data_IF_899359890717
#
_entry.id   IF_899359890717
#
_cell.length_a   1.000
_cell.length_b   1.000
_cell.length_c   1.000
_cell.angle_alpha   90.00
_cell.angle_beta   90.00
_cell.angle_gamma   90.00
#
_symmetry.space_group_name_H-M   'P 1'
#
loop_
_entity.id
_entity.type
_entity.pdbx_description
1 polymer ?
#
# COMPACT_ATOMS: atom_id res chain seq x y z
N UNK A 1 12.55 48.61 32.30
CA UNK A 1 14.01 48.38 33.03
C UNK A 1 14.36 47.69 33.88
N UNK A 2 13.59 47.04 34.83
CA UNK A 2 13.95 46.13 35.58
C UNK A 2 13.57 44.50 35.57
N UNK A 3 12.79 44.47 34.61
CA UNK A 3 12.83 42.74 34.12
C UNK A 3 13.89 42.92 33.08
N UNK A 4 14.25 43.54 32.18
CA UNK A 4 14.85 42.84 31.44
C UNK A 4 16.46 42.70 32.05
N UNK A 5 16.74 43.33 33.38
CA UNK A 5 18.05 43.02 34.13
C UNK A 5 18.19 41.69 34.63
N UNK A 6 16.81 41.46 34.98
CA UNK A 6 16.30 40.25 35.38
C UNK A 6 16.63 38.66 34.37
N UNK A 7 16.33 38.84 32.96
CA UNK A 7 16.35 38.35 32.30
C UNK A 7 18.17 38.16 31.50
N UNK A 8 18.66 38.72 31.68
CA UNK A 8 20.43 38.95 30.94
C UNK A 8 20.99 38.38 32.12
N UNK A 9 20.56 38.50 33.59
CA UNK A 9 21.48 37.93 34.60
C UNK A 9 20.91 36.47 35.03
N UNK A 10 19.76 35.57 34.03
CA UNK A 10 19.59 34.52 34.54
C UNK A 10 20.17 33.49 32.85
N UNK A 11 20.49 34.21 32.00
CA UNK A 11 21.31 34.01 30.96
C UNK A 11 22.74 33.66 31.16
N UNK A 12 23.62 34.48 32.04
CA UNK A 12 24.74 34.26 32.28
C UNK A 12 25.11 33.07 33.54
N UNK A 13 24.45 32.90 34.11
CA UNK A 13 24.70 31.79 35.03
C UNK A 13 24.56 30.58 34.99
N UNK A 14 23.87 29.83 33.26
CA UNK A 14 23.45 28.91 32.88
C UNK A 14 25.00 28.61 31.99
N UNK A 15 25.78 29.37 32.02
CA UNK A 15 26.76 28.87 30.98
C UNK A 15 28.12 27.91 31.74
N UNK A 16 27.94 27.50 32.92
CA UNK A 16 28.89 26.88 33.62
C UNK A 16 28.59 25.70 34.36
N UNK A 17 28.26 24.86 32.77
CA UNK A 17 28.40 23.47 32.80
C UNK A 17 29.19 23.02 31.44
N UNK A 18 30.77 22.77 31.92
CA UNK A 18 31.48 21.74 31.39
C UNK A 18 32.06 22.05 29.81
N UNK A 19 31.79 23.14 29.63
CA UNK A 19 32.46 23.30 28.41
C UNK A 19 34.29 23.72 28.70
N UNK A 20 35.11 22.49 28.92
CA UNK A 20 36.34 22.30 28.85
C UNK A 20 36.84 21.82 27.87
N UNK A 21 36.59 23.03 26.97
CA UNK A 21 37.35 23.18 25.61
C UNK A 21 38.80 23.49 25.12
N UNK A 22 39.07 24.05 26.39
CA UNK A 22 40.80 24.45 26.26
C UNK A 22 41.78 23.02 26.66
N UNK A 23 41.66 22.25 27.08
CA UNK A 23 42.10 21.01 26.63
C UNK A 23 42.49 19.85 25.88
N UNK A 24 41.92 19.99 24.27
CA UNK A 24 41.62 19.35 23.48
C UNK A 24 43.43 19.71 22.94
N UNK A 25 44.22 18.85 23.64
CA UNK A 25 45.40 19.18 22.62
C UNK A 25 45.62 18.01 21.22
N UNK A 26 45.69 18.77 20.59
CA UNK A 26 45.82 18.50 18.75
C UNK A 26 46.87 17.90 19.15
N UNK A 27 48.21 17.65 20.13
CA UNK A 27 49.13 16.96 20.36
C UNK A 27 49.10 15.64 20.36
N UNK A 28 49.63 14.90 18.30
CA UNK A 28 49.78 13.78 18.05
C UNK A 28 49.80 12.58 18.57
N UNK A 29 48.99 11.95 18.57
CA UNK A 29 48.47 11.26 18.54
C UNK A 29 49.13 9.90 17.93
N UNK A 30 50.12 9.31 18.46
CA UNK A 30 50.65 8.31 17.55
C UNK A 30 49.65 7.65 16.63
N UNK A 31 49.23 7.50 15.57
CA UNK A 31 48.80 6.68 14.75
C UNK A 31 49.78 4.97 14.26
N UNK A 32 49.10 4.17 15.56
CA UNK A 32 49.85 3.18 14.99
C UNK A 32 49.18 2.48 13.82
N UNK A 33 50.03 1.77 13.09
CA UNK A 33 49.72 1.27 11.46
C UNK A 33 48.93 0.20 11.62
N UNK A 34 47.86 0.40 10.59
CA UNK A 34 46.61 -0.36 10.59
C UNK A 34 47.21 -1.89 10.51
N UNK A 35 46.76 -2.88 11.96
CA UNK A 35 47.06 -3.76 11.35
C UNK A 35 45.89 -4.53 10.20
N UNK A 36 47.00 -4.68 8.93
CA UNK A 36 46.86 -5.93 8.38
C UNK A 36 45.88 -6.61 8.57
N UNK A 37 44.85 -6.47 8.05
CA UNK A 37 43.40 -7.61 8.13
C UNK A 37 44.19 -9.13 7.43
N UNK A 38 44.28 -10.03 8.69
CA UNK A 38 44.44 -11.50 8.24
C UNK A 38 43.73 -11.91 6.96
N UNK A 39 44.72 -12.05 5.69
CA UNK A 39 44.29 -12.60 4.63
C UNK A 39 43.35 -14.18 4.74
N UNK A 40 42.37 -13.83 4.79
CA UNK A 40 40.96 -15.28 4.79
C UNK A 40 41.89 -16.03 3.86
N UNK A 41 41.77 -17.01 3.68
CA UNK A 41 42.28 -18.67 3.11
C UNK A 41 41.56 -19.35 2.89
N UNK A 42 40.47 -19.24 4.13
CA UNK A 42 39.06 -20.16 3.81
C UNK A 42 38.48 -21.06 2.65
N UNK A 43 38.20 -19.96 1.58
CA UNK A 43 37.97 -20.36 0.47
C UNK A 43 38.81 -21.69 0.01
N UNK A 44 39.92 -21.02 -0.13
CA UNK A 44 41.35 -22.01 -0.92
C UNK A 44 41.21 -23.72 -0.37
N UNK A 45 40.91 -24.05 0.72
CA UNK A 45 40.89 -24.64 1.92
C UNK A 45 39.60 -25.84 1.03
N UNK A 46 38.35 -25.37 0.06
CA UNK A 46 37.34 -25.67 0.22
C UNK A 46 37.94 -26.59 -1.08
N UNK A 47 37.37 -27.68 -1.58
CA UNK A 47 38.04 -28.18 -2.49
C UNK A 47 37.18 -28.46 -3.32
N UNK A 48 37.60 -28.58 -5.20
CA UNK A 48 37.07 -27.52 -6.04
C UNK A 48 35.02 -28.98 -6.27
N UNK A 49 35.57 -30.04 -5.39
CA UNK A 49 34.90 -31.34 -5.17
C UNK A 49 33.65 -30.68 -4.82
N UNK A 50 33.86 -29.97 -3.94
CA UNK A 50 32.13 -29.37 -2.90
C UNK A 50 31.05 -28.30 -3.68
N UNK A 51 32.65 -27.78 -4.56
CA UNK A 51 32.07 -26.62 -5.59
C UNK A 51 31.13 -26.74 -6.45
N UNK A 52 31.09 -27.95 -7.37
CA UNK A 52 30.34 -28.54 -8.35
C UNK A 52 28.82 -28.75 -7.22
N UNK A 53 28.40 -27.86 -7.17
CA UNK A 53 26.90 -27.38 -7.14
C UNK A 53 26.12 -27.76 -8.17
N UNK A 54 25.34 -28.66 -8.42
CA UNK A 54 24.44 -29.35 -9.24
C UNK A 54 23.56 -27.56 -9.33
N UNK A 55 23.35 -27.78 -10.65
CA UNK A 55 22.22 -26.36 -10.29
C UNK A 55 20.67 -27.54 -10.46
N UNK A 56 20.54 -27.52 -9.19
CA UNK A 56 19.49 -28.13 -8.81
C UNK A 56 18.20 -26.87 -8.90
N UNK A 57 17.11 -27.44 -9.59
CA UNK A 57 16.16 -26.70 -9.61
C UNK A 57 15.28 -26.90 -8.53
N UNK A 58 15.02 -25.61 -7.51
CA UNK A 58 14.81 -25.55 -6.28
C UNK A 58 13.06 -25.53 -6.84
N UNK A 59 11.99 -26.43 -6.63
CA UNK A 59 10.87 -26.18 -6.75
C UNK A 59 10.48 -24.68 -6.33
N UNK A 60 9.06 -24.15 -6.61
CA UNK A 60 8.67 -22.94 -6.51
C UNK A 60 7.25 -23.48 -5.44
N UNK A 61 7.56 -23.60 -4.40
CA UNK A 61 6.22 -24.27 -2.98
C UNK A 61 5.31 -23.38 -3.11
N UNK A 62 3.94 -22.91 -3.29
CA UNK A 62 2.83 -21.77 -3.03
C UNK A 62 2.31 -22.08 -1.65
N UNK A 63 2.46 -21.35 -0.66
CA UNK A 63 1.98 -21.88 0.50
C UNK A 63 0.68 -21.34 0.53
N UNK A 64 -0.58 -21.96 0.83
CA UNK A 64 -2.20 -22.13 0.73
C UNK A 64 -1.91 -20.31 1.42
N UNK A 65 -2.88 -19.55 1.29
CA UNK A 65 -3.02 -18.30 2.27
C UNK A 65 -3.97 -18.62 3.01
N UNK A 66 -3.54 -18.44 4.81
CA UNK A 66 -4.12 -18.87 6.10
C UNK A 66 -4.93 -17.27 6.37
N UNK A 67 -5.93 -17.51 7.27
CA UNK A 67 -6.54 -16.06 7.15
C UNK A 67 -5.62 -15.60 7.96
N UNK A 68 -4.92 -15.98 9.25
CA UNK A 68 -3.85 -15.42 9.90
C UNK A 68 -2.63 -14.49 9.38
N UNK A 69 -2.62 -15.06 7.59
CA UNK A 69 -1.51 -14.66 7.11
C UNK A 69 -2.41 -13.12 6.25
N UNK A 70 -3.63 -13.32 6.21
CA UNK A 70 -4.36 -12.86 5.45
C UNK A 70 -4.54 -10.80 6.57
N UNK A 71 -4.69 -11.23 7.85
CA UNK A 71 -5.01 -10.72 8.89
C UNK A 71 -4.01 -9.80 9.28
N UNK A 72 -2.66 -10.48 9.05
CA UNK A 72 -1.09 -9.69 9.16
C UNK A 72 -1.20 -9.19 8.46
N UNK A 73 -0.93 -9.65 7.17
CA UNK A 73 -1.10 -8.73 5.89
C UNK A 73 -1.86 -7.37 5.87
N UNK A 74 -3.35 -7.03 6.01
CA UNK A 74 -4.34 -6.56 6.14
C UNK A 74 -4.05 -5.01 7.54
N UNK A 75 -3.65 -5.62 8.63
CA UNK A 75 -3.15 -5.28 9.65
C UNK A 75 -1.67 -4.39 8.91
N UNK A 76 -0.62 -4.72 8.81
CA UNK A 76 0.55 -4.69 8.17
C UNK A 76 0.19 -3.31 7.38
N UNK A 77 -0.58 -3.35 6.24
CA UNK A 77 -0.84 -2.73 5.13
C UNK A 77 -1.66 -1.36 5.99
N UNK A 78 -2.43 -1.85 6.57
CA UNK A 78 -3.59 -0.59 6.90
C UNK A 78 -2.51 0.50 8.44
N UNK A 79 -1.39 -0.30 8.95
CA UNK A 79 -1.08 0.44 9.58
C UNK A 79 0.75 1.46 9.46
N UNK A 80 0.57 0.92 8.07
CA UNK A 80 1.37 1.96 6.84
C UNK A 80 0.28 2.93 6.33
N UNK A 81 -0.18 2.45 5.75
CA UNK A 81 -1.61 3.47 5.39
C UNK A 81 -1.20 4.62 5.91
N UNK A 82 -2.21 4.34 7.77
CA UNK A 82 -2.33 5.11 8.55
C UNK A 82 -1.18 6.17 9.17
N UNK A 83 -0.30 5.63 9.04
CA UNK A 83 1.44 6.50 9.48
C UNK A 83 1.27 7.50 8.04
N UNK A 84 1.17 6.90 7.00
CA UNK A 84 1.86 7.42 5.67
C UNK A 84 0.42 8.97 5.37
N UNK A 85 -1.08 8.61 6.20
CA UNK A 85 -1.86 9.97 6.22
C UNK A 85 -1.60 10.82 7.34
N UNK A 86 -1.10 9.83 8.28
CA UNK A 86 -1.12 11.12 9.46
C UNK A 86 0.25 11.94 9.05
N UNK A 87 1.28 11.29 8.37
CA UNK A 87 3.02 12.37 8.25
C UNK A 87 2.44 13.48 6.47
N UNK A 88 1.07 12.85 6.25
CA UNK A 88 0.48 13.25 4.48
C UNK A 88 1.47 13.45 3.75
N UNK A 89 2.01 11.96 3.73
CA UNK A 89 2.53 11.29 2.62
C UNK A 89 1.57 10.50 1.49
N UNK A 90 0.87 11.65 1.01
CA UNK A 90 -0.10 10.70 0.18
C UNK A 90 -0.14 10.05 -0.77
N UNK A 91 0.76 10.60 -1.83
CA UNK A 91 1.47 9.59 -3.36
C UNK A 91 1.52 7.99 -2.51
N UNK A 92 2.13 8.01 -1.67
CA UNK A 92 2.09 6.33 -0.80
C UNK A 92 1.19 5.63 -0.51
N UNK A 93 0.33 6.29 0.38
CA UNK A 93 -1.06 6.09 1.30
C UNK A 93 -1.97 5.63 -0.10
N UNK A 94 -1.70 6.78 -0.67
CA UNK A 94 -2.78 5.95 -1.97
C UNK A 94 -2.54 4.44 -2.32
N UNK A 95 -1.54 4.66 -2.51
CA UNK A 95 -1.38 2.74 -3.27
C UNK A 95 -1.36 1.78 -1.96
N UNK A 96 -1.08 2.22 -1.00
CA UNK A 96 -1.22 1.35 0.90
C UNK A 96 -3.10 1.19 0.28
N UNK A 97 -4.14 1.99 -0.15
CA UNK A 97 -5.25 1.55 -0.17
C UNK A 97 -5.78 1.25 -0.94
N UNK A 98 -4.91 0.94 -2.48
CA UNK A 98 -5.26 -0.23 -3.39
C UNK A 98 -4.72 -1.31 -3.39
N UNK A 99 -3.54 -1.11 -2.46
CA UNK A 99 -3.15 -2.59 -1.67
C UNK A 99 -3.97 -3.63 -0.97
N UNK A 100 -4.71 -2.61 0.24
CA UNK A 100 -6.24 -2.90 0.81
C UNK A 100 -6.79 -3.50 -0.08
N UNK A 101 -7.37 -2.58 -0.80
CA UNK A 101 -8.32 -2.92 -1.69
C UNK A 101 -8.25 -4.34 -2.69
N UNK A 102 -7.38 -5.00 -3.16
CA UNK A 102 -6.70 -5.96 -3.94
C UNK A 102 -6.88 -6.96 -2.95
N UNK A 103 -6.44 -6.54 -1.37
CA UNK A 103 -6.42 -7.85 -0.19
C UNK A 103 -7.82 -8.11 -0.35
N UNK A 104 -9.06 -7.14 -0.29
CA UNK A 104 -10.57 -7.62 0.24
C UNK A 104 -11.01 -8.10 -1.20
N UNK A 105 -10.30 -7.56 -2.56
CA UNK A 105 -11.47 -8.54 -3.39
C UNK A 105 -10.65 -9.69 -3.56
N UNK A 106 -9.60 -10.30 -2.92
CA UNK A 106 -9.02 -11.95 -3.41
C UNK A 106 -9.87 -12.41 -2.00
N UNK A 107 -10.43 -11.86 -1.02
CA UNK A 107 -11.47 -12.13 -0.46
C UNK A 107 -13.04 -12.41 -0.42
N UNK A 108 -13.30 -11.55 -1.85
CA UNK A 108 -14.95 -11.17 -2.07
C UNK A 108 -15.55 -10.51 -1.07
N UNK A 109 -15.02 -9.36 -0.64
CA UNK A 109 -15.20 -8.56 0.65
C UNK A 109 -15.11 -7.02 -0.57
N UNK A 110 -16.46 -7.13 -0.92
CA UNK A 110 -16.34 -5.96 -2.31
C UNK A 110 -17.01 -4.86 -1.81
N UNK A 111 -17.94 -4.42 -0.50
CA UNK A 111 -18.07 -3.28 0.56
C UNK A 111 -16.92 -2.46 0.57
N UNK A 112 -16.05 -3.23 1.55
CA UNK A 112 -14.98 -3.04 1.95
C UNK A 112 -13.83 -2.27 1.06
N UNK A 113 -13.17 -3.49 -0.08
CA UNK A 113 -12.63 -3.33 -1.48
C UNK A 113 -13.35 -1.69 -2.10
N UNK A 114 -14.59 -1.51 -2.16
CA UNK A 114 -15.02 -0.12 -2.63
C UNK A 114 -14.35 1.06 -2.14
N UNK A 115 -14.49 0.90 -1.14
CA UNK A 115 -14.36 2.41 0.01
C UNK A 115 -13.14 2.33 0.12
N UNK A 116 -11.90 1.47 -0.02
CA UNK A 116 -10.67 1.82 0.00
C UNK A 116 -10.28 2.50 -1.38
N UNK A 117 -10.99 1.70 -2.71
CA UNK A 117 -10.40 2.12 -4.19
C UNK A 117 -10.87 3.59 -3.89
N UNK A 118 -12.11 4.18 -3.74
CA UNK A 118 -12.74 5.85 -3.60
C UNK A 118 -11.67 6.29 -2.89
N UNK A 119 -11.30 6.02 -1.62
CA UNK A 119 -10.11 6.82 -0.95
C UNK A 119 -9.02 6.74 -2.22
N UNK A 120 -8.48 5.66 -2.44
CA UNK A 120 -7.13 5.69 -3.16
C UNK A 120 -7.53 6.26 -4.44
N UNK A 121 -8.43 6.37 -4.94
CA UNK A 121 -8.91 7.15 -6.67
C UNK A 121 -8.86 8.65 -6.47
N UNK A 122 -9.75 9.20 -4.83
CA UNK A 122 -9.61 10.66 -4.50
C UNK A 122 -8.41 10.97 -4.35
N UNK A 123 -7.00 10.15 -3.58
CA UNK A 123 -5.89 10.88 -3.69
C UNK A 123 -5.23 10.89 -4.56
N UNK A 124 -5.22 9.91 -5.45
CA UNK A 124 -4.55 9.56 -6.95
C UNK A 124 -4.97 11.10 -7.68
N UNK A 125 -6.13 10.94 -7.85
CA UNK A 125 -6.29 12.78 -8.31
C UNK A 125 -5.96 13.88 -7.75
N UNK A 126 -5.64 14.30 -6.44
CA UNK A 126 -5.23 15.23 -6.02
C UNK A 126 -3.70 15.25 -6.27
N UNK A 127 -2.98 13.89 -6.46
CA UNK A 127 -1.37 13.88 -6.56
C UNK A 127 -1.62 13.85 -8.38
N UNK A 128 -2.36 14.36 -9.02
CA UNK A 128 -1.79 13.93 -10.53
C UNK A 128 -1.43 12.43 -11.11
N UNK A 129 -1.74 11.78 -10.43
CA UNK A 129 -1.27 10.39 -10.80
C UNK A 129 -2.30 9.44 -11.55
N UNK A 130 -2.50 10.08 -12.70
CA UNK A 130 -3.42 9.58 -13.77
C UNK A 130 -3.08 7.74 -13.80
N UNK A 131 -1.97 7.28 -13.75
CA UNK A 131 -1.48 6.04 -13.57
C UNK A 131 -2.59 5.41 -12.83
N UNK A 132 -2.43 5.09 -11.24
CA UNK A 132 -2.73 4.71 -10.28
C UNK A 132 -4.59 5.09 -10.46
N UNK A 133 -4.98 6.55 -10.53
CA UNK A 133 -6.27 6.81 -10.87
C UNK A 133 -7.23 5.78 -11.64
N UNK A 134 -6.67 5.64 -12.93
CA UNK A 134 -7.32 4.62 -13.87
C UNK A 134 -7.02 3.09 -13.23
N UNK A 135 -5.85 2.10 -12.52
CA UNK A 135 -5.89 1.07 -12.34
C UNK A 135 -6.92 1.28 -11.23
N UNK A 136 -7.31 2.22 -10.23
CA UNK A 136 -8.27 2.13 -9.29
C UNK A 136 -9.80 2.46 -9.61
N UNK A 137 -10.28 2.87 -10.97
CA UNK A 137 -11.13 2.97 -11.43
C UNK A 137 -11.29 1.06 -11.98
N UNK A 138 -10.63 0.76 -12.81
CA UNK A 138 -10.46 -0.53 -13.59
C UNK A 138 -11.10 -1.24 -12.46
N UNK A 139 -9.94 -1.09 -11.16
CA UNK A 139 -10.68 -2.09 -9.85
C UNK A 139 -12.14 -2.10 -9.57
N UNK A 140 -12.51 -0.87 -9.42
CA UNK A 140 -13.72 -0.37 -8.63
C UNK A 140 -15.04 -0.94 -9.97
N UNK A 141 -14.56 -0.68 -11.06
CA UNK A 141 -15.27 -1.22 -12.20
C UNK A 141 -16.12 -3.07 -11.88
N UNK A 142 -14.67 -3.52 -11.83
CA UNK A 142 -14.75 -5.32 -11.30
C UNK A 142 -15.72 -5.14 -9.95
N UNK A 143 -15.25 -4.51 -8.57
CA UNK A 143 -15.99 -4.59 -7.49
C UNK A 143 -17.14 -4.06 -7.79
N UNK A 144 -18.11 -3.46 -8.92
CA UNK A 144 -19.07 -2.46 -8.88
C UNK A 144 -19.79 -3.68 -9.88
N UNK A 145 -19.43 -4.41 -10.65
CA UNK A 145 -20.01 -5.44 -11.41
C UNK A 145 -20.47 -6.68 -10.46
N UNK A 146 -19.45 -6.72 -9.66
CA UNK A 146 -19.50 -8.14 -8.72
C UNK A 146 -20.78 -8.16 -7.58
N UNK A 147 -20.84 -6.78 -7.11
CA UNK A 147 -21.94 -6.14 -6.24
C UNK A 147 -23.43 -6.20 -6.96
N UNK A 148 -23.47 -6.44 -8.32
CA UNK A 148 -24.62 -6.55 -9.32
C UNK A 148 -25.17 -4.96 -9.61
N UNK A 149 -23.91 -4.08 -9.99
CA UNK A 149 -24.07 -2.50 -10.49
C UNK A 149 -23.31 -2.31 -11.39
N UNK A 150 -23.61 -3.35 -12.68
CA UNK A 150 -22.64 -2.99 -14.25
C UNK A 150 -22.85 -1.58 -14.77
N UNK A 151 -23.95 -1.11 -14.74
CA UNK A 151 -24.28 0.66 -15.47
C UNK A 151 -23.29 1.34 -14.42
N UNK A 152 -22.58 1.18 -13.05
CA UNK A 152 -21.82 2.43 -12.51
C UNK A 152 -20.59 1.55 -12.81
N UNK A 153 -20.27 0.28 -13.43
CA UNK A 153 -18.90 -0.43 -13.83
C UNK A 153 -18.85 0.56 -15.35
N UNK A 154 -19.67 0.51 -16.18
CA UNK A 154 -19.60 0.72 -17.51
C UNK A 154 -19.16 2.01 -17.34
N UNK A 155 -19.29 3.31 -16.37
CA UNK A 155 -19.17 4.63 -16.17
C UNK A 155 -17.77 4.97 -15.80
N UNK A 156 -17.26 4.22 -14.68
CA UNK A 156 -15.64 3.93 -14.43
C UNK A 156 -15.17 4.07 -15.32
N UNK A 157 -15.48 2.44 -16.52
CA UNK A 157 -14.49 2.39 -17.38
C UNK A 157 -14.47 3.28 -18.39
N UNK A 158 -15.32 4.38 -18.77
CA UNK A 158 -15.99 4.85 -19.82
C UNK A 158 -14.71 5.92 -19.59
N UNK A 159 -14.37 6.58 -17.96
CA UNK A 159 -13.95 7.25 -17.23
C UNK A 159 -12.33 7.05 -17.64
N UNK A 160 -11.83 5.82 -17.50
CA UNK A 160 -10.87 5.49 -17.27
C UNK A 160 -10.23 5.63 -18.96
N UNK A 161 -11.30 5.30 -19.58
CA UNK A 161 -10.95 4.92 -21.40
C UNK A 161 -10.59 6.82 -21.54
N UNK A 162 -11.44 7.65 -20.81
CA UNK A 162 -11.38 9.02 -21.66
C UNK A 162 -10.04 9.62 -20.80
N UNK A 163 -9.42 9.41 -19.50
CA UNK A 163 -8.43 9.61 -18.92
C UNK A 163 -7.01 9.37 -19.44
N UNK A 164 -7.63 7.90 -19.91
CA UNK A 164 -5.96 7.00 -20.52
C UNK A 164 -6.05 8.05 -21.70
N UNK A 165 -6.85 7.85 -22.60
CA UNK A 165 -6.50 8.81 -23.85
C UNK A 165 -6.31 10.06 -23.54
N UNK A 166 -6.63 10.49 -22.76
CA UNK A 166 -6.80 11.99 -22.61
C UNK A 166 -4.77 12.14 -21.89
N UNK A 167 -3.98 11.32 -21.61
CA UNK A 167 -2.91 11.36 -21.25
C UNK A 167 -1.96 10.72 -21.27
N UNK A 168 -2.43 10.10 -22.75
CA UNK A 168 -1.34 9.04 -23.66
C UNK A 168 -1.09 7.67 -23.16
N UNK A 169 -2.05 7.24 -21.98
CA UNK A 169 -1.60 5.90 -21.53
C UNK A 169 -2.06 4.89 -22.17
N UNK A 170 -1.38 5.00 -23.40
CA UNK A 170 -2.26 3.63 -24.55
C UNK A 170 -1.90 2.17 -24.10
N UNK A 171 -0.83 2.13 -23.03
CA UNK A 171 -0.86 0.77 -22.70
C UNK A 171 -2.33 0.06 -21.93
N UNK A 172 -2.97 0.78 -21.11
CA UNK A 172 -4.17 0.77 -20.41
C UNK A 172 -5.43 0.54 -21.28
N UNK A 173 -5.39 1.27 -22.64
CA UNK A 173 -6.52 0.90 -23.33
C UNK A 173 -7.27 -0.20 -23.33
N UNK A 174 -6.24 -1.09 -24.04
CA UNK A 174 -6.89 -2.53 -24.35
C UNK A 174 -7.09 -3.56 -22.91
N UNK A 175 -6.79 -2.98 -22.07
CA UNK A 175 -7.00 -3.50 -20.67
C UNK A 175 -8.98 -3.45 -20.27
N UNK A 176 -8.82 -1.21 -20.74
CA UNK A 176 -9.90 -1.02 -20.18
C UNK A 176 -10.96 -1.65 -21.07
N UNK A 177 -10.71 -1.21 -22.37
CA UNK A 177 -11.59 -1.86 -23.45
C UNK A 177 -12.28 -3.66 -23.20
N UNK A 178 -11.27 -4.56 -23.05
CA UNK A 178 -11.67 -6.09 -22.37
C UNK A 178 -12.78 -6.31 -21.75
N UNK A 179 -12.33 -4.96 -20.16
CA UNK A 179 -12.77 -5.68 -19.52
C UNK A 179 -14.26 -4.80 -19.44
N UNK A 180 -14.57 -3.48 -20.29
CA UNK A 180 -15.82 -2.99 -20.51
C UNK A 180 -16.81 -3.76 -21.55
N UNK A 181 -16.05 -4.41 -22.16
CA UNK A 181 -17.28 -5.90 -23.17
C UNK A 181 -17.07 -7.12 -22.11
N UNK A 182 -16.60 -7.28 -21.17
CA UNK A 182 -16.99 -8.57 -19.88
C UNK A 182 -17.82 -7.40 -19.19
N UNK A 183 -18.44 -6.70 -18.87
CA UNK A 183 -19.17 -6.27 -18.06
C UNK A 183 -20.06 -5.72 -18.84
N UNK A 184 -20.65 -5.34 -20.01
CA UNK A 184 -21.67 -5.30 -21.23
C UNK A 184 -21.91 -6.92 -21.32
N UNK A 185 -21.44 -7.36 -20.90
CA UNK A 185 -21.79 -8.84 -21.17
C UNK A 185 -22.45 -9.87 -19.98
N UNK A 186 -21.31 -9.12 -19.05
CA UNK A 186 -22.23 -9.44 -17.77
C UNK A 186 -24.06 -9.19 -17.58
N UNK A 187 -24.80 -10.10 -17.47
CA UNK A 187 -25.99 -10.63 -16.78
C UNK A 187 -26.03 -11.07 -15.67
N UNK A 188 -26.54 -9.69 -14.85
CA UNK A 188 -27.14 -9.96 -13.24
C UNK A 188 -27.81 -11.20 -12.99
N UNK A 189 -27.02 -11.75 -12.22
CA UNK A 189 -27.96 -14.13 -12.12
C UNK A 189 -28.80 -13.39 -11.13
N UNK A 190 -28.89 -12.30 -10.37
CA UNK A 190 -30.26 -11.07 -9.55
C UNK A 190 -30.21 -10.11 -9.65
N UNK A 191 -31.53 -10.00 -10.40
CA UNK A 191 -31.97 -8.61 -10.21
C UNK A 191 -32.09 -7.55 -9.02
N UNK A 192 -32.11 -6.28 -8.96
CA UNK A 192 -32.11 -5.65 -8.26
C UNK A 192 -33.76 -5.49 -7.28
N UNK A 193 -34.65 -6.34 -7.98
CA UNK A 193 -35.98 -6.33 -7.97
C UNK A 193 -35.96 -7.78 -6.83
N UNK A 194 -35.04 -8.81 -7.28
CA UNK A 194 -34.76 -10.24 -6.36
C UNK A 194 -34.55 -9.58 -5.23
N UNK A 195 -33.79 -8.43 -4.61
CA UNK A 195 -33.01 -8.49 -3.80
C UNK A 195 -34.26 -7.62 -2.71
N UNK A 196 -35.35 -7.11 -3.07
CA UNK A 196 -36.54 -6.88 -2.37
C UNK A 196 -37.43 -7.67 -2.34
N UNK A 197 -37.73 -8.68 -2.97
CA UNK A 197 -38.30 -9.66 -3.27
C UNK A 197 -37.94 -10.56 -1.88
N UNK A 198 -36.82 -11.14 -1.62
CA UNK A 198 -35.91 -11.61 -0.37
C UNK A 198 -36.24 -11.18 0.41
N UNK A 199 -35.90 -10.02 0.62
CA UNK A 199 -35.80 -9.34 1.97
C UNK A 199 -37.35 -9.00 2.68
N UNK A 200 -38.80 -9.07 1.64
CA UNK A 200 -39.71 -9.15 2.24
C UNK A 200 -40.55 -10.39 2.26
N UNK A 201 -40.04 -11.17 1.73
CA UNK A 201 -40.25 -12.64 1.87
C UNK A 201 -39.89 -13.29 3.88
N UNK A 202 -38.71 -12.30 3.92
CA UNK A 202 -38.11 -12.95 4.81
C UNK A 202 -38.99 -12.23 6.19
N UNK A 203 -39.37 -10.90 5.78
CA UNK A 203 -39.89 -9.77 6.98
C UNK A 203 -41.50 -10.72 7.36
N UNK A 204 -41.90 -11.34 6.13
CA UNK A 204 -43.29 -11.80 6.38
C UNK A 204 -43.66 -13.13 6.88
N UNK A 205 -42.31 -13.71 7.21
CA UNK A 205 -42.34 -15.46 7.69
C UNK A 205 -42.10 -14.79 8.83
N UNK A 206 -41.41 -13.91 9.79
CA UNK A 206 -41.38 -13.09 11.42
C UNK A 206 -42.55 -12.88 11.76
N UNK A 207 -43.22 -12.21 11.25
CA UNK A 207 -44.63 -11.82 11.67
C UNK A 207 -45.43 -13.02 11.72
N UNK A 208 -45.40 -13.89 10.96
CA UNK A 208 -46.77 -15.21 11.01
C UNK A 208 -46.17 -16.32 12.23
N UNK A 209 -45.18 -15.48 13.02
CA UNK A 209 -44.52 -16.90 14.07
C UNK A 209 -44.76 -16.47 15.46
N UNK A 210 -45.53 -15.17 15.72
CA UNK A 210 -46.15 -14.38 16.90
C UNK A 210 -47.40 -14.23 17.16
#
# INVERSE_FOLDING_TARGET
MKFLLAVVLSLTVSLSASAQWYNISFKKHVRYPAIALPQDHSIKKIPATYISRAKVKIPKFNFQQSDYNIELAESAIMKVAQHNMRFRIYDIASYNFSDLAKLYIKQNRFSEAKWFLLQSSIISRQQNNNQLTIADLMDLAIVKANMGDPLQAQQDLAEALQLSNANGLLANVAGIQKELKFVQQYKPTITKAEWRYASDAMVTSDKKNN
#
